data_IF_976195243352
#
_entry.id   IF_976195243352
#
_cell.length_a   1.000
_cell.length_b   1.000
_cell.length_c   1.000
_cell.angle_alpha   90.00
_cell.angle_beta   90.00
_cell.angle_gamma   90.00
#
_symmetry.space_group_name_H-M   'P 1'
#
loop_
_entity.id
_entity.type
_entity.pdbx_description
1 polymer ?
#
# COMPACT_ATOMS: atom_id res chain seq x y z
N UNK A 1 47.59 -7.81 19.78
CA UNK A 1 47.71 -7.12 21.01
C UNK A 1 46.23 -8.03 21.62
N UNK A 2 46.37 -8.06 23.12
CA UNK A 2 45.01 -8.47 23.68
C UNK A 2 43.45 -7.31 22.93
N UNK A 3 44.01 -5.87 23.34
CA UNK A 3 42.83 -5.62 23.02
C UNK A 3 42.86 -5.70 21.16
N UNK A 4 42.91 -6.43 20.28
CA UNK A 4 43.18 -6.33 19.11
C UNK A 4 41.79 -7.61 19.01
N UNK A 5 42.26 -8.33 19.59
CA UNK A 5 41.33 -9.54 20.19
C UNK A 5 39.88 -9.14 21.36
N UNK A 6 40.07 -8.27 21.97
CA UNK A 6 38.97 -7.91 22.45
C UNK A 6 37.84 -6.55 21.65
N UNK A 7 38.56 -6.27 20.89
CA UNK A 7 37.81 -5.64 19.59
C UNK A 7 37.27 -6.03 18.59
N UNK A 8 37.89 -7.78 18.25
CA UNK A 8 37.09 -8.34 17.18
C UNK A 8 35.76 -9.03 17.61
N UNK A 9 36.30 -9.39 19.20
CA UNK A 9 34.84 -10.30 19.71
C UNK A 9 33.97 -9.30 19.85
N UNK A 10 34.03 -7.94 20.25
CA UNK A 10 32.81 -6.68 20.23
C UNK A 10 32.35 -6.55 19.11
N UNK A 11 33.07 -6.45 17.50
CA UNK A 11 32.17 -6.56 16.53
C UNK A 11 31.99 -8.21 15.99
N UNK A 12 32.37 -8.96 16.55
CA UNK A 12 31.71 -10.38 16.11
C UNK A 12 29.99 -10.42 17.32
N UNK A 13 29.73 -10.04 18.71
CA UNK A 13 28.63 -10.09 19.11
C UNK A 13 28.16 -8.61 18.50
N UNK A 14 28.66 -7.61 18.01
CA UNK A 14 27.60 -6.80 16.97
C UNK A 14 26.76 -7.41 16.01
N UNK A 15 27.69 -7.92 15.34
CA UNK A 15 27.37 -8.77 13.88
C UNK A 15 26.23 -10.05 15.00
N UNK A 16 26.08 -10.37 15.77
CA UNK A 16 25.40 -11.48 16.26
C UNK A 16 24.01 -10.91 16.54
N UNK A 17 24.32 -10.01 17.40
CA UNK A 17 23.47 -9.12 17.49
C UNK A 17 22.34 -8.67 16.35
N UNK A 18 23.05 -8.30 15.49
CA UNK A 18 21.93 -8.04 14.16
C UNK A 18 21.70 -8.70 13.42
N UNK A 19 22.39 -10.33 13.32
CA UNK A 19 21.49 -11.15 13.01
C UNK A 19 20.38 -11.38 13.95
N UNK A 20 20.16 -11.69 14.94
CA UNK A 20 19.58 -12.01 15.94
C UNK A 20 18.14 -10.90 15.41
N UNK A 21 18.65 -9.91 15.66
CA UNK A 21 17.40 -8.99 15.70
C UNK A 21 16.64 -8.67 14.22
N UNK A 22 17.49 -8.85 12.79
CA UNK A 22 16.97 -9.50 11.38
C UNK A 22 16.35 -10.49 11.32
N UNK A 23 16.42 -11.58 12.45
CA UNK A 23 15.77 -13.11 11.90
C UNK A 23 14.28 -13.03 13.11
N UNK A 24 14.29 -11.75 13.99
CA UNK A 24 13.33 -11.15 15.21
C UNK A 24 12.27 -10.51 14.12
N UNK A 25 12.75 -9.45 13.52
CA UNK A 25 12.13 -8.78 12.29
C UNK A 25 11.15 -9.57 10.73
N UNK A 26 12.33 -10.31 10.64
CA UNK A 26 11.91 -11.73 9.73
C UNK A 26 10.81 -12.33 10.06
N UNK A 27 10.49 -12.86 11.07
CA UNK A 27 9.84 -13.72 11.99
C UNK A 27 7.99 -12.69 12.12
N UNK A 28 8.28 -11.49 12.56
CA UNK A 28 7.34 -10.63 12.91
C UNK A 28 6.65 -10.19 11.40
N UNK A 29 7.50 -10.06 9.96
CA UNK A 29 6.64 -9.42 8.99
C UNK A 29 6.42 -10.96 8.19
N UNK A 30 6.84 -12.14 8.37
CA UNK A 30 6.43 -13.31 7.89
C UNK A 30 4.82 -13.28 9.06
N UNK A 31 4.66 -13.71 9.85
CA UNK A 31 3.08 -13.35 10.99
C UNK A 31 2.11 -12.32 10.45
N UNK A 32 2.83 -11.00 9.74
CA UNK A 32 2.05 -10.02 9.43
C UNK A 32 1.55 -10.23 7.96
N UNK A 33 2.44 -11.02 7.30
CA UNK A 33 2.21 -11.42 5.91
C UNK A 33 0.67 -12.37 5.71
N UNK A 34 0.90 -13.34 7.11
CA UNK A 34 0.16 -14.38 7.32
C UNK A 34 -1.25 -14.29 7.50
N UNK A 35 -0.93 -13.08 8.55
CA UNK A 35 -2.86 -12.33 9.29
C UNK A 35 -2.83 -11.51 8.05
N UNK A 36 -2.15 -10.78 7.03
CA UNK A 36 -3.00 -10.69 6.08
C UNK A 36 -3.22 -10.62 4.78
N UNK A 37 -2.60 -11.93 4.27
CA UNK A 37 -3.04 -12.87 3.15
C UNK A 37 -4.22 -13.91 3.70
N UNK A 38 -4.63 -14.14 4.86
CA UNK A 38 -5.23 -15.35 5.67
C UNK A 38 -4.96 -16.81 5.53
N UNK A 39 -3.49 -16.92 4.48
CA UNK A 39 -2.99 -18.42 4.51
C UNK A 39 -2.46 -19.02 6.07
N UNK A 40 -3.08 -20.22 6.19
CA UNK A 40 -2.49 -21.03 7.24
C UNK A 40 -1.41 -21.64 7.25
N UNK A 41 -0.33 -21.67 6.31
CA UNK A 41 0.72 -22.26 6.33
C UNK A 41 1.94 -21.38 6.13
N UNK A 42 2.95 -21.87 6.45
CA UNK A 42 4.18 -21.10 6.36
C UNK A 42 4.80 -20.71 4.91
N UNK A 43 4.87 -19.23 4.69
CA UNK A 43 5.08 -18.89 3.14
C UNK A 43 6.84 -19.55 2.73
N UNK A 44 6.96 -20.00 1.76
CA UNK A 44 8.02 -20.95 1.03
C UNK A 44 9.14 -19.77 1.22
N UNK A 45 9.98 -20.19 1.79
CA UNK A 45 11.39 -19.11 2.42
C UNK A 45 11.69 -18.95 0.89
N UNK A 46 11.21 -17.89 0.16
CA UNK A 46 11.82 -17.47 -1.19
C UNK A 46 13.31 -16.96 -0.78
N UNK A 47 14.15 -17.79 -1.01
CA UNK A 47 15.37 -17.11 -1.07
C UNK A 47 15.71 -16.20 -2.14
N UNK A 48 15.79 -15.33 -2.25
CA UNK A 48 16.30 -14.33 -3.28
C UNK A 48 17.97 -14.46 -4.15
N UNK A 49 17.79 -15.35 -5.01
CA UNK A 49 18.99 -15.17 -5.90
C UNK A 49 19.44 -13.30 -6.07
N UNK A 50 20.74 -13.45 -5.45
CA UNK A 50 21.31 -12.05 -5.77
C UNK A 50 21.44 -12.18 -6.88
N UNK A 51 21.80 -12.80 -8.00
CA UNK A 51 22.18 -13.10 -9.44
C UNK A 51 20.73 -12.71 -10.33
N UNK A 52 19.62 -12.74 -9.72
CA UNK A 52 18.78 -12.60 -10.87
C UNK A 52 18.02 -11.37 -10.57
N UNK A 53 18.48 -10.63 -9.08
CA UNK A 53 18.21 -9.32 -8.89
C UNK A 53 18.78 -8.04 -9.80
N UNK A 54 19.94 -8.33 -10.84
CA UNK A 54 20.92 -7.15 -10.86
C UNK A 54 20.25 -6.43 -11.74
N UNK A 55 19.59 -7.71 -13.42
CA UNK A 55 19.52 -6.71 -14.57
C UNK A 55 18.13 -6.54 -14.56
N UNK A 56 17.27 -7.23 -14.65
CA UNK A 56 15.91 -6.90 -14.49
C UNK A 56 15.19 -5.79 -13.26
N UNK A 57 16.32 -5.57 -12.28
CA UNK A 57 15.24 -4.90 -11.28
C UNK A 57 16.21 -3.03 -11.58
N UNK A 58 17.73 -3.05 -12.54
CA UNK A 58 18.11 -1.86 -12.32
C UNK A 58 16.93 -0.97 -13.12
N UNK A 59 16.52 -1.71 -14.66
CA UNK A 59 15.98 -1.06 -15.19
C UNK A 59 14.70 -0.70 -14.81
N UNK A 60 14.59 0.66 -15.43
CA UNK A 60 13.01 1.48 -14.78
C UNK A 60 12.37 0.81 -16.04
N UNK A 61 10.98 0.61 -15.89
CA UNK A 61 10.25 -0.06 -17.24
C UNK A 61 9.68 1.01 -17.64
N UNK A 62 9.49 0.55 -19.29
CA UNK A 62 9.05 1.66 -19.90
C UNK A 62 7.94 2.32 -20.16
N UNK A 63 7.06 1.66 -19.43
CA UNK A 63 5.90 1.81 -18.98
C UNK A 63 5.67 2.95 -17.85
N UNK A 64 6.75 3.07 -16.99
CA UNK A 64 7.02 4.09 -16.02
C UNK A 64 6.75 5.72 -16.64
N UNK A 65 7.89 5.28 -17.52
CA UNK A 65 8.45 6.41 -18.17
C UNK A 65 6.68 7.15 -19.29
N UNK A 66 5.93 6.35 -19.64
CA UNK A 66 4.92 7.19 -20.09
C UNK A 66 3.66 6.93 -19.53
N UNK A 67 3.82 7.33 -17.66
CA UNK A 67 2.21 6.70 -17.34
C UNK A 67 1.55 7.74 -17.38
N UNK A 68 0.40 7.42 -17.80
CA UNK A 68 -0.34 8.73 -17.96
C UNK A 68 -1.03 9.41 -16.77
N UNK A 69 -1.37 10.61 -16.31
CA UNK A 69 -1.90 11.50 -15.43
C UNK A 69 -3.25 10.80 -14.64
N UNK A 70 -3.75 10.25 -15.95
CA UNK A 70 -4.81 10.00 -15.59
C UNK A 70 -5.35 8.70 -14.45
N UNK A 71 -4.36 7.98 -14.92
CA UNK A 71 -3.90 6.87 -14.01
C UNK A 71 -3.84 6.78 -12.47
N UNK A 72 -3.90 8.29 -11.83
CA UNK A 72 -3.82 8.32 -10.46
C UNK A 72 -5.32 8.79 -10.49
N UNK A 73 -6.18 9.18 -11.33
CA UNK A 73 -7.29 9.77 -10.59
C UNK A 73 -7.96 8.46 -10.95
N UNK A 74 -7.96 7.18 -11.33
CA UNK A 74 -8.18 5.71 -11.27
C UNK A 74 -8.30 4.89 -9.59
N UNK A 75 -6.89 5.84 -8.97
CA UNK A 75 -6.83 5.08 -7.59
C UNK A 75 -8.52 5.53 -6.37
N UNK A 76 -8.37 4.44 -5.86
CA UNK A 76 -9.66 4.24 -5.30
C UNK A 76 -9.64 5.43 -3.86
N UNK A 77 -8.99 5.92 -3.74
CA UNK A 77 -9.11 6.69 -2.31
C UNK A 77 -9.55 8.07 -3.35
N UNK A 78 -9.21 8.54 -4.18
CA UNK A 78 -9.37 9.68 -5.43
C UNK A 78 -11.19 8.93 -5.75
N UNK A 79 -11.52 8.27 -5.99
CA UNK A 79 -12.87 7.66 -6.92
C UNK A 79 -13.66 7.79 -5.72
N UNK A 80 -13.37 7.43 -4.46
CA UNK A 80 -13.66 7.69 -2.83
C UNK A 80 -14.29 8.88 -2.61
N UNK A 81 -13.55 9.52 -3.24
CA UNK A 81 -13.60 11.25 -2.89
C UNK A 81 -14.86 12.06 -4.25
N UNK A 82 -14.84 11.49 -4.85
CA UNK A 82 -15.26 11.89 -6.26
C UNK A 82 -16.75 11.00 -5.85
N UNK A 83 -16.87 9.84 -5.73
CA UNK A 83 -18.18 9.41 -4.97
C UNK A 83 -18.53 10.25 -4.22
N UNK A 84 -18.38 11.00 -3.41
CA UNK A 84 -18.60 11.61 -2.14
C UNK A 84 -19.13 13.03 -1.93
N UNK A 85 -18.51 13.07 -3.25
CA UNK A 85 -18.73 14.88 -3.76
C UNK A 85 -19.81 14.61 -4.73
N UNK A 86 -19.97 13.62 -5.30
CA UNK A 86 -21.41 12.99 -5.93
C UNK A 86 -22.60 13.38 -5.47
N UNK A 87 -22.10 12.42 -4.03
CA UNK A 87 -23.66 12.46 -3.34
C UNK A 87 -24.01 14.03 -2.38
N UNK A 88 -23.04 14.40 -2.32
CA UNK A 88 -23.07 15.95 -1.18
C UNK A 88 -23.54 16.74 -2.83
N UNK A 89 -23.49 17.01 -3.82
CA UNK A 89 -24.24 17.55 -4.70
C UNK A 89 -25.72 16.84 -5.32
N UNK A 90 -25.83 15.37 -4.48
CA UNK A 90 -27.29 14.99 -4.68
C UNK A 90 -28.00 15.50 -3.78
N UNK A 91 -27.76 15.81 -2.38
CA UNK A 91 -28.19 16.39 -0.87
C UNK A 91 -28.56 17.98 -1.54
N UNK A 92 -27.91 18.55 -2.12
CA UNK A 92 -28.30 19.93 -2.37
C UNK A 92 -29.86 19.44 -3.19
N UNK A 93 -29.95 18.74 -3.82
CA UNK A 93 -30.88 18.00 -4.76
C UNK A 93 -32.58 17.54 -3.45
N UNK A 94 -32.06 16.84 -2.44
CA UNK A 94 -32.70 16.33 -1.63
C UNK A 94 -33.20 17.60 -0.62
N UNK A 95 -32.19 18.51 -0.41
CA UNK A 95 -32.48 19.82 0.65
C UNK A 95 -33.38 20.79 -0.43
N UNK A 96 -33.58 20.88 -1.35
CA UNK A 96 -34.77 21.55 -2.70
C UNK A 96 -35.72 21.02 -2.38
N UNK A 97 -35.59 19.48 -2.35
CA UNK A 97 -37.41 18.85 -2.14
C UNK A 97 -37.94 18.91 -1.26
N UNK A 98 -37.11 19.25 -0.30
CA UNK A 98 -37.69 19.98 1.13
C UNK A 98 -38.63 20.81 1.20
N UNK A 99 -38.74 22.21 -0.14
CA UNK A 99 -39.51 22.79 -0.05
C UNK A 99 -40.91 22.61 -0.52
N UNK A 100 -41.10 21.02 -1.66
CA UNK A 100 -42.52 20.86 -2.00
C UNK A 100 -42.91 19.94 -1.32
N UNK A 101 -44.21 19.62 -1.45
CA UNK A 101 -44.95 18.62 -0.74
C UNK A 101 -44.87 17.56 -1.24
N UNK A 102 -44.60 16.77 0.47
CA UNK A 102 -44.38 15.26 0.38
C UNK A 102 -45.43 14.75 0.81
N UNK A 103 -45.61 13.45 -0.55
CA UNK A 103 -46.86 12.89 0.02
C UNK A 103 -45.88 11.22 0.47
N UNK A 104 -46.93 10.99 1.62
CA UNK A 104 -46.83 9.38 2.18
C UNK A 104 -47.64 8.76 1.65
N UNK A 105 -47.62 7.42 1.64
CA UNK A 105 -48.66 6.48 1.21
C UNK A 105 -48.31 5.40 2.22
N UNK A 106 -49.66 5.37 3.43
CA UNK A 106 -49.60 3.95 4.17
C UNK A 106 -50.34 2.97 4.13
N UNK A 107 -50.35 1.72 4.23
CA UNK A 107 -51.21 0.78 3.24
C UNK A 107 -50.70 -0.17 4.68
N UNK A 108 -51.67 -0.78 4.77
CA UNK A 108 -51.92 -1.67 5.77
C UNK A 108 -52.79 -3.47 5.56
N UNK A 109 -52.88 -4.33 5.32
CA UNK A 109 -53.59 -5.69 5.71
C UNK A 109 -53.54 -6.56 6.36
N UNK A 110 -54.23 -7.06 7.38
CA UNK A 110 -54.88 -7.48 8.82
C UNK A 110 -56.05 -8.30 8.70
N UNK A 111 -56.32 -8.44 10.36
CA UNK A 111 -57.34 -9.02 10.58
C UNK A 111 -57.62 -8.24 12.04
N UNK A 112 -58.89 -7.67 12.31
CA UNK A 112 -59.42 -7.45 13.09
C UNK A 112 -60.51 -7.86 13.75
N UNK A 113 -61.04 -8.14 15.14
CA UNK A 113 -61.99 -8.46 15.83
C UNK A 113 -61.73 -7.75 17.46
N UNK A 114 -63.40 -7.98 17.70
CA UNK A 114 -63.38 -7.92 18.91
C UNK A 114 -63.08 -8.62 20.13
N UNK A 115 -63.14 -9.69 19.47
CA UNK A 115 -62.74 -10.95 20.11
C UNK A 115 -61.59 -12.08 19.84
N UNK A 116 -60.80 -12.56 20.65
CA UNK A 116 -59.37 -13.33 19.72
C UNK A 116 -59.95 -14.85 19.40
N UNK A 117 -61.34 -15.38 19.75
CA UNK A 117 -61.57 -16.37 18.97
C UNK A 117 -62.30 -16.24 17.58
N UNK A 118 -63.33 -14.84 17.02
CA UNK A 118 -63.19 -14.77 15.85
C UNK A 118 -62.22 -13.80 15.20
N UNK A 119 -61.28 -13.32 15.76
CA UNK A 119 -59.86 -13.05 14.89
C UNK A 119 -59.79 -13.57 13.59
N UNK A 120 -59.72 -15.10 13.60
CA UNK A 120 -59.44 -15.66 12.42
C UNK A 120 -61.14 -16.16 11.70
N UNK A 121 -62.03 -15.33 11.89
CA UNK A 121 -63.41 -15.85 11.42
C UNK A 121 -63.31 -15.64 9.97
N UNK A 122 -64.64 -15.50 9.25
CA UNK A 122 -64.77 -14.80 8.10
C UNK A 122 -65.60 -13.81 8.08
N UNK A 123 -64.70 -12.62 7.68
CA UNK A 123 -64.87 -11.18 7.83
C UNK A 123 -64.55 -10.35 8.52
N UNK A 124 -63.32 -11.22 9.36
CA UNK A 124 -62.08 -10.34 10.08
C UNK A 124 -61.14 -9.79 9.34
N UNK A 125 -60.83 -9.87 8.22
CA UNK A 125 -60.08 -8.91 7.35
C UNK A 125 -60.30 -7.23 7.21
N UNK A 126 -59.07 -6.94 7.00
CA UNK A 126 -59.37 -5.40 7.41
C UNK A 126 -58.35 -5.24 6.23
N UNK A 127 -58.17 -3.76 6.00
CA UNK A 127 -57.54 -3.22 4.98
C UNK A 127 -57.33 -1.68 5.06
N UNK A 128 -56.17 -0.61 5.58
CA UNK A 128 -56.11 0.39 5.62
C UNK A 128 -55.34 1.14 4.58
N UNK A 129 -55.78 2.10 3.85
CA UNK A 129 -54.92 3.22 2.69
C UNK A 129 -54.95 4.03 3.10
N UNK A 130 -54.22 4.87 3.31
CA UNK A 130 -54.13 6.16 4.32
C UNK A 130 -53.14 6.75 3.27
N UNK A 131 -53.50 7.80 2.34
CA UNK A 131 -52.32 9.04 1.56
C UNK A 131 -52.04 9.96 2.73
N UNK A 132 -51.28 10.64 3.03
CA UNK A 132 -50.82 11.65 3.58
C UNK A 132 -50.37 12.59 2.88
N UNK A 133 -50.68 14.05 2.37
CA UNK A 133 -49.53 15.36 1.78
C UNK A 133 -49.36 16.33 3.29
N UNK A 134 -47.99 16.74 3.19
CA UNK A 134 -47.19 17.17 4.48
C UNK A 134 -46.35 18.71 3.13
N UNK A 135 -47.21 19.66 3.38
CA UNK A 135 -46.38 20.79 3.07
C UNK A 135 -46.24 22.20 3.92
N UNK A 136 -44.87 22.00 4.07
CA UNK A 136 -44.70 23.34 5.26
C UNK A 136 -44.63 24.06 4.58
N UNK A 137 -45.50 25.41 4.78
CA UNK A 137 -45.88 26.91 4.55
C UNK A 137 -45.24 27.72 5.44
N UNK A 138 -44.61 27.40 6.52
CA UNK A 138 -43.71 28.35 7.69
C UNK A 138 -43.21 27.18 8.12
N UNK A 139 -41.88 27.55 8.20
CA UNK A 139 -40.92 26.33 8.94
C UNK A 139 -39.72 27.23 10.01
N UNK A 140 -39.77 28.62 9.85
CA UNK A 140 -38.98 29.63 10.57
C UNK A 140 -37.87 29.30 10.07
N UNK A 141 -37.23 29.08 8.81
CA UNK A 141 -36.19 29.49 8.13
C UNK A 141 -35.68 27.69 8.20
N UNK A 142 -36.07 26.98 8.69
CA UNK A 142 -35.11 25.65 8.41
C UNK A 142 -34.69 24.93 7.62
N UNK A 143 -35.56 25.21 6.27
CA UNK A 143 -35.33 24.64 5.30
C UNK A 143 -34.52 25.42 4.39
N UNK A 144 -33.94 26.76 4.78
CA UNK A 144 -33.11 27.20 3.73
C UNK A 144 -32.00 27.11 4.68
N UNK A 145 -31.95 27.09 6.28
CA UNK A 145 -30.41 26.57 6.49
C UNK A 145 -30.36 25.58 6.33
N UNK A 146 -31.06 24.60 5.90
CA UNK A 146 -30.74 22.85 5.59
C UNK A 146 -30.08 23.35 4.38
N UNK A 147 -30.48 23.62 3.54
CA UNK A 147 -30.41 24.14 2.02
C UNK A 147 -28.80 24.89 2.50
N UNK A 148 -28.44 25.91 2.64
CA UNK A 148 -27.25 26.47 2.89
C UNK A 148 -26.45 25.45 3.37
N UNK A 149 -26.96 24.71 4.35
CA UNK A 149 -25.72 23.77 4.56
C UNK A 149 -24.77 22.66 3.75
N UNK A 150 -26.29 22.38 3.17
CA UNK A 150 -25.80 21.05 1.87
C UNK A 150 -25.51 21.72 0.59
N UNK A 151 -25.20 22.98 0.37
CA UNK A 151 -24.59 23.84 -0.33
C UNK A 151 -22.65 24.24 0.12
N UNK A 152 -22.58 24.21 1.65
CA UNK A 152 -20.92 24.27 2.10
C UNK A 152 -20.52 23.06 2.56
N UNK A 153 -21.37 21.97 2.55
CA UNK A 153 -21.26 20.81 2.42
C UNK A 153 -20.44 20.27 1.13
N UNK A 154 -21.25 20.75 0.40
CA UNK A 154 -20.91 20.82 -1.22
C UNK A 154 -19.23 20.83 -1.49
N UNK A 155 -19.00 22.21 -0.50
CA UNK A 155 -17.51 22.45 -1.45
C UNK A 155 -16.54 21.99 -0.29
N UNK A 156 -17.11 22.10 1.09
CA UNK A 156 -16.10 20.94 1.59
C UNK A 156 -15.60 19.54 0.84
N UNK A 157 -16.50 19.14 0.41
CA UNK A 157 -16.31 17.94 -0.30
C UNK A 157 -15.64 18.24 -1.81
N UNK A 158 -15.61 19.30 -2.42
CA UNK A 158 -14.49 19.86 -3.42
C UNK A 158 -13.40 20.24 -2.91
N UNK A 159 -13.01 20.16 -1.70
CA UNK A 159 -11.82 21.09 -1.07
C UNK A 159 -11.02 19.23 -0.88
N UNK A 160 -11.90 18.43 -0.11
CA UNK A 160 -11.66 17.32 -0.06
C UNK A 160 -11.31 16.69 -0.93
N UNK A 161 -11.53 17.08 -2.39
CA UNK A 161 -11.02 15.89 -3.28
C UNK A 161 -9.91 16.40 -4.03
N UNK A 162 -9.67 17.60 -4.30
CA UNK A 162 -8.73 18.20 -4.95
C UNK A 162 -7.95 18.19 -3.69
N UNK A 163 -7.63 18.64 -2.39
CA UNK A 163 -6.81 17.89 -1.89
C UNK A 163 -6.31 17.03 -2.03
N UNK A 164 -7.20 15.28 -2.07
CA UNK A 164 -7.08 13.81 -2.07
C UNK A 164 -5.64 13.59 -3.62
N UNK A 165 -6.58 14.47 -4.88
CA UNK A 165 -5.55 14.65 -5.87
C UNK A 165 -4.19 15.19 -5.74
N UNK A 166 -4.18 15.98 -5.12
CA UNK A 166 -2.97 16.65 -4.67
C UNK A 166 -1.99 15.51 -4.19
N UNK A 167 -2.81 15.12 -2.80
CA UNK A 167 -1.75 14.44 -2.00
C UNK A 167 -0.86 12.71 -3.29
N UNK A 168 -2.13 12.75 -4.32
CA UNK A 168 -2.03 11.65 -4.85
C UNK A 168 -0.50 11.70 -5.96
N UNK A 169 -0.43 12.91 -5.96
CA UNK A 169 0.79 13.27 -7.17
C UNK A 169 1.90 13.72 -6.23
N UNK A 170 1.71 13.99 -5.19
CA UNK A 170 2.87 14.16 -4.40
C UNK A 170 3.65 12.53 -4.05
N UNK A 171 2.35 11.71 -3.64
CA UNK A 171 2.96 10.51 -3.04
C UNK A 171 3.96 9.57 -4.35
N UNK A 172 2.89 9.74 -5.54
CA UNK A 172 3.82 9.69 -6.73
C UNK A 172 5.01 10.19 -7.45
N UNK A 173 5.25 11.38 -6.92
CA UNK A 173 6.65 12.18 -7.24
C UNK A 173 7.57 11.34 -6.18
N UNK A 174 7.06 11.34 -5.19
CA UNK A 174 7.97 10.81 -3.93
C UNK A 174 8.53 9.68 -4.05
N UNK A 175 7.66 8.60 -4.49
CA UNK A 175 8.13 7.01 -4.87
C UNK A 175 8.90 6.84 -5.94
N UNK A 176 8.66 8.02 -6.84
CA UNK A 176 9.62 8.02 -8.45
C UNK A 176 10.94 8.51 -7.83
N UNK A 177 11.06 9.67 -6.95
CA UNK A 177 12.79 10.28 -6.65
C UNK A 177 13.25 9.46 -5.55
N UNK A 178 12.64 8.67 -4.67
CA UNK A 178 13.10 7.49 -4.20
C UNK A 178 13.54 6.35 -5.00
N UNK A 179 12.69 6.47 -5.74
CA UNK A 179 13.46 5.33 -7.05
C UNK A 179 14.71 5.82 -8.14
N UNK A 180 14.72 6.76 -8.31
CA UNK A 180 16.24 6.94 -8.53
C UNK A 180 17.33 7.23 -7.80
N UNK A 181 16.98 7.38 -6.84
CA UNK A 181 18.05 7.53 -5.09
C UNK A 181 18.50 6.07 -4.96
N UNK A 182 17.58 5.31 -5.10
CA UNK A 182 17.80 3.22 -5.20
C UNK A 182 18.95 3.10 -5.67
N UNK A 183 18.28 3.22 -7.74
CA UNK A 183 19.15 3.22 -8.58
C UNK A 183 20.42 3.62 -8.51
N UNK A 184 20.79 5.15 -7.80
CA UNK A 184 22.19 5.68 -7.92
C UNK A 184 22.59 4.72 -6.61
N UNK A 185 22.16 4.72 -5.81
CA UNK A 185 22.58 3.82 -4.61
C UNK A 185 23.06 2.39 -5.03
N UNK A 186 22.50 1.74 -5.62
CA UNK A 186 22.70 0.02 -6.02
C UNK A 186 23.76 0.19 -7.21
N UNK A 187 24.14 1.14 -8.06
CA UNK A 187 24.99 1.58 -9.00
C UNK A 187 26.12 2.56 -8.02
N UNK A 188 26.37 2.57 -7.14
CA UNK A 188 27.13 3.17 -6.60
C UNK A 188 27.73 1.59 -5.83
N UNK A 189 27.07 0.61 -5.17
CA UNK A 189 27.16 -0.37 -4.03
C UNK A 189 27.80 -1.26 -5.51
N UNK A 190 27.38 -0.95 -6.39
CA UNK A 190 28.33 -2.30 -7.34
C UNK A 190 29.84 -1.97 -7.55
N UNK A 191 30.01 -0.53 -7.63
CA UNK A 191 31.23 0.24 -8.34
C UNK A 191 32.21 -0.28 -6.81
N UNK A 192 31.38 0.20 -5.35
CA UNK A 192 32.00 -0.14 -4.22
C UNK A 192 32.83 -1.56 -3.79
N UNK A 193 32.14 -2.51 -4.26
CA UNK A 193 32.08 -4.09 -4.19
C UNK A 193 33.27 -4.30 -5.11
N UNK A 194 32.78 -3.57 -6.38
CA UNK A 194 34.53 -4.23 -7.68
C UNK A 194 35.86 -3.64 -6.79
N UNK A 195 35.56 -2.26 -6.05
CA UNK A 195 36.51 -1.95 -5.80
C UNK A 195 37.44 -2.50 -4.06
N UNK A 196 36.30 -2.80 -3.16
CA UNK A 196 36.94 -3.96 -2.65
C UNK A 196 37.52 -5.07 -2.76
N UNK A 197 37.00 -5.32 -3.55
CA UNK A 197 37.02 -7.27 -4.30
C UNK A 197 38.67 -7.12 -5.01
N UNK A 198 38.78 -5.86 -5.72
CA UNK A 198 40.52 -5.60 -6.33
C UNK A 198 41.37 -5.37 -5.32
N UNK A 199 40.79 -4.08 -4.04
CA UNK A 199 41.62 -4.32 -3.15
C UNK A 199 42.55 -5.63 -2.47
N UNK A 200 41.47 -6.61 -1.88
CA UNK A 200 41.50 -7.55 -1.78
C UNK A 200 42.48 -8.70 -2.29
N UNK A 201 42.05 -8.67 -3.60
CA UNK A 201 43.13 -9.11 -4.71
C UNK A 201 44.48 -9.21 -4.23
N UNK A 202 44.62 -7.53 -4.31
CA UNK A 202 46.16 -6.90 -4.48
C UNK A 202 46.97 -7.45 -2.81
N UNK A 203 45.88 -7.65 -1.70
CA UNK A 203 46.61 -7.56 -0.46
C UNK A 203 46.67 -9.33 -0.80
N UNK A 204 46.27 -10.55 -1.77
CA UNK A 204 46.87 -11.43 -1.10
C UNK A 204 47.91 -11.53 -2.46
N UNK A 205 48.26 -11.12 -3.21
CA UNK A 205 49.94 -10.76 -3.77
C UNK A 205 50.53 -10.28 -2.79
N UNK A 206 50.50 -9.48 -1.90
CA UNK A 206 51.19 -9.01 -1.30
C UNK A 206 51.79 -10.09 0.14
N UNK A 207 50.56 -10.74 0.47
CA UNK A 207 50.67 -11.72 1.53
C UNK A 207 51.62 -12.69 1.09
N UNK A 208 51.84 -13.02 -0.35
CA UNK A 208 52.62 -13.90 -0.75
C UNK A 208 53.71 -13.50 -1.05
N UNK A 209 53.79 -12.31 -1.39
CA UNK A 209 55.21 -11.27 -1.47
C UNK A 209 55.85 -11.65 0.01
N UNK A 210 55.18 -12.11 0.93
CA UNK A 210 55.86 -11.53 2.22
C UNK A 210 55.71 -10.07 3.13
N UNK A 211 54.98 -9.12 2.10
CA UNK A 211 55.09 -7.80 2.59
C UNK A 211 53.78 -7.19 3.50
N UNK A 212 52.89 -8.42 4.00
CA UNK A 212 52.04 -7.33 4.80
C UNK A 212 51.64 -8.87 6.21
N UNK A 213 50.98 -8.20 6.83
CA UNK A 213 50.94 -9.02 7.99
C UNK A 213 49.83 -9.91 8.02
N UNK A 214 49.82 -11.23 8.71
CA UNK A 214 48.70 -12.22 8.73
C UNK A 214 47.49 -12.01 9.24
N UNK A 215 47.40 -10.49 9.63
CA UNK A 215 45.81 -10.62 10.10
C UNK A 215 45.33 -9.70 9.11
N UNK A 216 45.81 -9.18 7.96
CA UNK A 216 45.19 -8.66 6.99
C UNK A 216 44.44 -9.55 6.12
N UNK A 217 44.34 -10.66 5.89
CA UNK A 217 43.21 -11.40 5.34
C UNK A 217 41.67 -11.52 6.11
N UNK A 218 41.81 -11.28 7.45
CA UNK A 218 40.91 -11.36 8.28
C UNK A 218 40.06 -10.29 7.98
N UNK A 219 40.37 -8.83 8.42
CA UNK A 219 40.55 -7.46 7.61
C UNK A 219 40.16 -7.64 6.34
N UNK A 220 40.24 -8.35 5.33
CA UNK A 220 39.36 -8.09 4.15
C UNK A 220 38.18 -8.45 4.05
N UNK A 221 38.36 -9.94 4.48
CA UNK A 221 37.24 -10.65 4.42
C UNK A 221 36.09 -10.06 4.79
N UNK A 222 36.05 -9.44 6.63
CA UNK A 222 35.00 -8.77 7.18
C UNK A 222 34.65 -7.27 5.75
N UNK A 223 35.76 -6.97 5.45
CA UNK A 223 35.27 -5.44 4.51
C UNK A 223 34.62 -6.47 3.13
N UNK A 224 34.75 -7.54 2.60
CA UNK A 224 34.25 -7.67 1.81
C UNK A 224 32.72 -8.06 1.70
N UNK A 225 32.17 -8.88 2.89
CA UNK A 225 31.50 -9.11 3.85
C UNK A 225 30.59 -7.72 3.89
N UNK A 226 30.92 -7.22 4.39
CA UNK A 226 30.20 -5.61 4.93
C UNK A 226 29.98 -4.80 3.21
N UNK A 227 30.66 -4.89 2.85
CA UNK A 227 30.36 -4.10 1.27
C UNK A 227 29.10 -5.39 0.42
N UNK A 228 29.57 -6.76 0.73
CA UNK A 228 28.22 -7.27 -0.06
C UNK A 228 27.12 -7.27 0.82
N UNK A 229 26.85 -7.41 2.13
CA UNK A 229 25.61 -6.70 3.08
C UNK A 229 25.10 -5.33 2.55
N UNK A 230 25.64 -4.62 2.21
CA UNK A 230 25.42 -3.15 2.12
C UNK A 230 24.91 -2.89 0.60
N UNK A 231 25.21 -3.77 -0.29
CA UNK A 231 25.11 -3.85 -1.54
C UNK A 231 23.61 -4.91 -1.57
N UNK A 232 23.29 -5.18 -1.11
CA UNK A 232 21.88 -6.29 -0.69
C UNK A 232 20.70 -5.74 0.54
N UNK A 233 21.49 -4.81 0.91
CA UNK A 233 20.28 -3.99 1.57
C UNK A 233 19.98 -3.01 0.58
N UNK A 234 21.04 -2.34 -1.14
CA UNK A 234 20.56 -1.63 -1.53
C UNK A 234 19.94 -1.96 -2.40
N UNK A 235 19.47 -3.09 -2.96
CA UNK A 235 19.09 -4.23 -3.88
C UNK A 235 17.51 -4.39 -3.45
N UNK A 236 17.53 -4.58 -1.68
CA UNK A 236 16.29 -4.63 -0.93
C UNK A 236 15.24 -3.45 -0.88
N UNK A 237 15.86 -2.56 -0.85
CA UNK A 237 15.40 -0.91 -0.65
C UNK A 237 14.67 -0.88 -1.94
N UNK A 238 15.58 -0.94 -3.01
CA UNK A 238 14.85 -1.12 -4.84
C UNK A 238 14.12 -1.97 -4.71
N UNK A 239 13.58 -2.98 -4.42
CA UNK A 239 12.51 -4.02 -4.22
C UNK A 239 11.23 -3.28 -3.66
N UNK A 240 11.54 -3.30 -2.84
CA UNK A 240 10.46 -1.75 -1.40
C UNK A 240 9.98 -0.87 -2.23
N UNK A 241 10.93 -0.14 -2.89
CA UNK A 241 10.51 0.68 -3.40
C UNK A 241 9.19 0.88 -4.73
N UNK A 242 9.86 -1.15 -5.52
CA UNK A 242 8.90 -1.52 -6.49
C UNK A 242 7.21 -1.73 -6.07
N UNK A 243 7.09 -2.22 -4.62
CA UNK A 243 6.09 -2.53 -3.88
C UNK A 243 5.64 -1.57 -3.47
N UNK A 244 6.34 -0.30 -3.45
CA UNK A 244 5.51 1.68 -3.01
C UNK A 244 5.10 1.72 -4.47
N UNK A 245 5.98 1.78 -5.43
CA UNK A 245 5.20 2.50 -7.10
C UNK A 245 4.24 1.17 -7.19
N UNK A 246 3.71 0.33 -7.25
CA UNK A 246 3.01 -0.33 -7.21
C UNK A 246 1.90 -0.22 -6.10
N UNK A 247 1.80 -0.21 -4.97
CA UNK A 247 0.36 0.73 -4.11
C UNK A 247 0.51 1.83 -4.12
N UNK A 248 1.41 2.96 -4.93
CA UNK A 248 0.19 4.00 -5.41
C UNK A 248 -0.33 3.98 -6.53
N UNK A 249 -0.02 3.10 -7.14
CA UNK A 249 -0.74 3.09 -8.74
C UNK A 249 -1.75 1.88 -8.25
N UNK A 250 -2.48 1.29 -7.47
CA UNK A 250 -3.06 0.33 -7.00
C UNK A 250 -3.55 -0.74 -7.72
N UNK A 251 -1.89 -1.22 -8.46
CA UNK A 251 -1.91 -2.60 -9.43
C UNK A 251 -2.30 -2.35 -10.63
N UNK A 252 -2.28 -0.70 -11.05
CA UNK A 252 -2.59 -0.85 -12.45
C UNK A 252 -1.23 -0.97 -13.47
N UNK A 253 -0.09 -1.80 -12.73
CA UNK A 253 0.84 -2.75 -13.61
C UNK A 253 0.43 -3.16 -14.73
N UNK A 254 0.32 -3.09 -16.06
CA UNK A 254 0.09 -4.07 -17.36
C UNK A 254 0.76 -5.09 -16.79
N UNK A 255 0.01 -6.37 -16.42
CA UNK A 255 0.39 -7.93 -16.18
C UNK A 255 1.13 -8.04 -17.86
N UNK A 256 2.58 -7.77 -17.98
CA UNK A 256 2.91 -8.21 -19.54
C UNK A 256 3.01 -9.91 -19.51
N UNK A 257 1.80 -10.19 -20.25
CA UNK A 257 1.48 -11.61 -20.56
C UNK A 257 2.58 -12.54 -20.62
N UNK A 258 3.86 -11.90 -20.76
CA UNK A 258 5.02 -13.26 -21.21
C UNK A 258 5.91 -13.67 -19.72
N UNK A 259 5.57 -13.44 -18.44
CA UNK A 259 6.07 -13.99 -16.97
C UNK A 259 4.96 -15.17 -16.81
N UNK A 260 4.17 -16.01 -16.99
CA UNK A 260 3.09 -17.34 -16.86
C UNK A 260 3.53 -18.28 -17.58
N UNK A 261 4.68 -18.24 -18.32
CA UNK A 261 5.13 -19.40 -18.92
C UNK A 261 5.73 -20.51 -17.65
N UNK A 262 4.75 -21.39 -16.88
CA UNK A 262 4.67 -22.32 -16.21
C UNK A 262 5.81 -23.37 -16.75
N UNK A 263 7.02 -23.44 -16.32
CA UNK A 263 7.46 -25.05 -16.70
C UNK A 263 6.23 -26.37 -16.47
N UNK A 264 6.09 -26.59 -17.56
CA UNK A 264 4.90 -27.46 -17.42
C UNK A 264 5.45 -29.00 -16.57
N UNK A 265 4.41 -29.22 -16.06
CA UNK A 265 4.01 -30.76 -15.28
C UNK A 265 3.25 -31.32 -16.72
N UNK A 266 4.57 -32.47 -16.67
CA UNK A 266 4.71 -33.58 -17.84
C UNK A 266 3.74 -34.56 -17.00
N UNK A 267 2.85 -35.60 -17.58
CA UNK A 267 2.37 -36.29 -16.97
C UNK A 267 2.90 -37.75 -16.33
#
# INVERSE_FOLDING_TARGET
>A
SLDDVAMQRLEALGAQQQLQDAIGDHSSASQALLLLTGYSAPLPSMTLEPARLTAAAIDTPAWLMNLPSQRLLERFDVRQREEALKASNANIGAARAAFFPSITLSTGVGVQSDSLRSLFSHGSGAWLFSPQLNLPLFDGGRNRANLDLAQVRKQIAVADYEKTIQIAFREMADVLTRRQQALDHVRDEVKRVALVQEKVRRMAFELEAGNTDRSAPLASAIRVAQADATFRKSLHDLQRNRLDLYRVLHGAEPVTSSSLTQPGVAP
#
